data_IF_231077380888
#
_entry.id   IF_231077380888
#
_cell.length_a   1.000
_cell.length_b   1.000
_cell.length_c   1.000
_cell.angle_alpha   90.00
_cell.angle_beta   90.00
_cell.angle_gamma   90.00
#
_symmetry.space_group_name_H-M   'P 1'
#
loop_
_entity.id
_entity.type
_entity.pdbx_description
1 polymer ?
#
# COMPACT_ATOMS: atom_id res chain seq x y z
N UNK A 1 40.64 -16.34 34.20
CA UNK A 1 41.71 -15.52 34.08
C UNK A 1 40.41 -14.69 33.46
N UNK A 2 39.73 -12.96 33.47
CA UNK A 2 39.67 -12.06 32.53
C UNK A 2 40.15 -11.86 31.42
N UNK A 3 40.22 -12.22 30.28
CA UNK A 3 40.54 -11.85 29.14
C UNK A 3 40.35 -10.13 29.06
N UNK A 4 41.05 -9.48 29.09
CA UNK A 4 41.03 -8.21 28.91
C UNK A 4 40.42 -7.62 27.04
N UNK A 5 39.58 -6.70 27.16
CA UNK A 5 39.44 -6.45 25.95
C UNK A 5 40.23 -5.39 24.98
N UNK A 6 40.59 -5.60 23.63
CA UNK A 6 41.65 -4.97 22.92
C UNK A 6 41.40 -3.52 23.01
N UNK A 7 40.07 -3.01 23.12
CA UNK A 7 39.21 -1.75 23.29
C UNK A 7 40.32 -1.01 24.76
N UNK A 8 40.79 -2.00 25.43
CA UNK A 8 41.40 -0.89 26.80
C UNK A 8 43.12 -0.82 26.30
N UNK A 9 43.20 -1.29 24.91
CA UNK A 9 44.77 -1.66 24.46
C UNK A 9 45.19 -0.30 23.31
N UNK A 10 44.20 -0.41 22.76
CA UNK A 10 44.27 -0.10 21.34
C UNK A 10 43.00 1.62 21.53
N UNK A 11 43.51 2.55 21.03
CA UNK A 11 42.96 3.53 20.68
C UNK A 11 42.50 3.82 19.15
N UNK A 12 43.02 2.71 18.38
CA UNK A 12 42.69 3.21 16.73
C UNK A 12 41.40 2.79 15.81
N UNK A 13 40.45 2.27 17.17
CA UNK A 13 39.15 2.60 16.61
C UNK A 13 38.17 1.69 15.88
N UNK A 14 39.51 1.01 15.05
CA UNK A 14 39.22 -0.22 13.79
C UNK A 14 39.05 -1.75 14.43
N UNK A 15 38.93 -2.10 15.36
CA UNK A 15 38.80 -3.16 16.06
C UNK A 15 37.24 -3.34 15.97
N UNK A 16 36.54 -4.35 15.69
CA UNK A 16 35.54 -4.85 16.03
C UNK A 16 35.11 -5.57 17.46
N UNK A 17 34.67 -5.09 18.41
CA UNK A 17 34.19 -5.16 19.62
C UNK A 17 33.00 -6.14 19.94
N UNK A 18 32.98 -7.49 20.54
CA UNK A 18 31.79 -8.41 20.86
C UNK A 18 31.16 -7.31 21.75
N UNK A 19 31.80 -6.68 22.61
CA UNK A 19 30.92 -5.61 23.60
C UNK A 19 30.16 -4.59 23.27
N UNK A 20 30.98 -3.99 22.24
CA UNK A 20 30.03 -2.87 21.31
C UNK A 20 28.85 -3.39 20.51
N UNK A 21 27.51 -3.41 20.87
CA UNK A 21 26.38 -3.61 19.80
C UNK A 21 26.74 -2.77 18.52
N UNK A 22 27.18 -3.78 17.24
CA UNK A 22 27.50 -3.35 16.40
C UNK A 22 26.29 -2.88 15.59
N UNK A 23 25.95 -2.07 14.64
CA UNK A 23 25.04 -1.77 14.21
C UNK A 23 24.12 -2.79 13.17
N UNK A 24 25.09 -3.74 13.09
CA UNK A 24 24.28 -5.22 12.78
C UNK A 24 23.85 -6.10 13.42
N UNK A 25 23.42 -5.65 14.90
CA UNK A 25 22.82 -6.38 15.69
C UNK A 25 21.90 -5.97 16.68
N UNK A 26 21.85 -4.29 16.51
CA UNK A 26 20.76 -3.47 16.47
C UNK A 26 19.50 -3.69 16.10
N UNK A 27 18.70 -4.25 16.88
CA UNK A 27 17.35 -4.99 16.66
C UNK A 27 16.26 -3.71 15.65
N UNK A 28 16.85 -2.37 16.35
CA UNK A 28 15.80 -1.11 15.61
C UNK A 28 15.99 -0.72 14.23
N UNK A 29 16.89 -1.92 13.91
CA UNK A 29 16.86 -1.94 12.11
C UNK A 29 15.45 -2.22 11.69
N UNK A 30 14.35 -0.92 11.15
CA UNK A 30 12.91 -1.36 10.77
C UNK A 30 13.46 -2.08 9.49
N UNK A 31 12.78 -2.89 9.38
CA UNK A 31 12.94 -3.77 8.30
C UNK A 31 12.70 -2.99 6.82
N UNK A 32 13.75 -3.60 5.69
CA UNK A 32 13.59 -2.83 4.61
C UNK A 32 12.35 -3.04 3.81
N UNK A 33 11.55 -2.31 3.90
CA UNK A 33 10.13 -2.35 3.00
C UNK A 33 10.25 -2.30 1.38
N UNK A 34 11.66 -2.09 0.90
CA UNK A 34 11.71 -1.78 -0.68
C UNK A 34 12.34 -3.03 -1.16
N UNK A 35 11.34 -3.80 -1.45
CA UNK A 35 11.59 -5.05 -2.69
C UNK A 35 10.90 -4.50 -3.86
N UNK A 36 11.84 -5.55 -5.12
CA UNK A 36 10.95 -5.50 -5.98
C UNK A 36 9.52 -5.53 -6.09
N UNK A 37 8.80 -6.65 -5.26
CA UNK A 37 7.61 -6.64 -5.27
C UNK A 37 6.70 -5.62 -4.82
N UNK A 38 7.00 -4.54 -3.89
CA UNK A 38 6.55 -3.34 -3.35
C UNK A 38 6.60 -2.43 -4.54
N UNK A 39 7.81 -2.61 -5.59
CA UNK A 39 7.74 -1.17 -6.14
C UNK A 39 6.81 -1.93 -7.68
N UNK A 40 6.72 -2.94 -7.76
CA UNK A 40 5.87 -3.65 -9.38
C UNK A 40 4.63 -3.31 -8.67
N UNK A 41 4.47 -3.56 -7.46
CA UNK A 41 2.70 -4.22 -6.92
C UNK A 41 2.52 -3.24 -5.94
N UNK A 42 2.50 -2.00 -6.13
CA UNK A 42 2.13 -0.97 -5.00
C UNK A 42 0.34 -0.82 -4.62
N UNK A 43 0.38 -0.94 -3.05
CA UNK A 43 -1.65 -0.82 -2.91
C UNK A 43 -2.01 -0.28 -3.53
N UNK A 44 -3.10 -0.36 -4.67
CA UNK A 44 -3.99 0.54 -5.81
C UNK A 44 -4.94 0.71 -4.70
N UNK A 45 -5.48 1.68 -4.62
CA UNK A 45 -6.78 2.56 -3.64
C UNK A 45 -8.20 2.10 -4.45
N UNK A 46 -8.36 2.22 -5.58
CA UNK A 46 -9.06 2.12 -6.47
C UNK A 46 -10.06 0.41 -6.10
N UNK A 47 -10.68 0.20 -5.07
CA UNK A 47 -11.59 -1.36 -4.94
C UNK A 47 -12.87 -0.86 -5.20
N UNK A 48 -13.32 0.46 -5.34
CA UNK A 48 -14.46 1.45 -5.38
C UNK A 48 -15.25 0.58 -7.11
N UNK A 49 -16.63 -0.36 -7.32
CA UNK A 49 -16.56 -0.32 -8.57
C UNK A 49 -17.05 0.70 -9.33
N UNK A 50 -16.42 0.86 -10.43
CA UNK A 50 -16.94 1.72 -11.61
C UNK A 50 -18.36 1.83 -11.76
N UNK A 51 -18.24 3.43 -11.59
CA UNK A 51 -19.80 3.53 -12.38
C UNK A 51 -20.45 2.98 -13.04
N UNK A 52 -22.03 2.95 -13.32
CA UNK A 52 -22.33 2.05 -14.54
C UNK A 52 -22.49 3.00 -15.30
N UNK A 53 -22.23 3.15 -16.40
CA UNK A 53 -22.51 3.83 -17.90
C UNK A 53 -24.28 3.87 -18.06
N UNK A 54 -24.92 2.90 -17.32
CA UNK A 54 -26.30 3.05 -17.68
C UNK A 54 -27.14 3.79 -17.58
N UNK A 55 -28.06 4.48 -18.78
CA UNK A 55 -28.95 5.77 -18.74
C UNK A 55 -29.64 5.81 -17.50
N UNK A 56 -29.73 6.99 -17.13
CA UNK A 56 -30.49 7.65 -15.58
C UNK A 56 -31.67 6.97 -16.19
N UNK A 57 -32.19 6.22 -15.25
CA UNK A 57 -33.78 5.78 -15.23
C UNK A 57 -34.59 7.07 -15.14
N UNK A 58 -34.12 7.93 -15.62
CA UNK A 58 -35.45 9.25 -15.36
C UNK A 58 -36.63 9.53 -16.26
N UNK A 59 -37.61 8.92 -15.04
CA UNK A 59 -39.47 8.88 -16.35
C UNK A 59 -39.62 10.07 -16.80
N UNK A 60 -39.47 9.20 -18.30
CA UNK A 60 -40.04 9.79 -19.34
C UNK A 60 -41.04 10.39 -19.49
N UNK A 61 -41.90 11.07 -18.81
CA UNK A 61 -43.38 11.44 -19.39
C UNK A 61 -43.91 11.47 -20.67
N UNK A 62 -44.40 10.76 -21.04
CA UNK A 62 -44.94 10.98 -22.97
C UNK A 62 -45.60 12.71 -22.53
N UNK A 63 -45.41 13.88 -23.22
CA UNK A 63 -45.63 14.71 -22.97
C UNK A 63 -46.71 15.17 -23.86
N UNK A 64 -47.66 14.20 -24.49
CA UNK A 64 -48.95 14.08 -25.33
C UNK A 64 -49.82 13.24 -24.76
N UNK A 65 -51.23 13.33 -24.95
CA UNK A 65 -52.27 12.42 -24.26
C UNK A 65 -52.33 11.24 -25.51
N UNK A 66 -52.54 9.96 -25.20
CA UNK A 66 -52.72 9.16 -26.31
C UNK A 66 -54.29 9.53 -26.47
N UNK A 67 -54.50 9.59 -27.99
CA UNK A 67 -55.38 9.79 -27.98
C UNK A 67 -56.03 8.06 -28.82
N UNK A 68 -57.39 8.02 -27.76
CA UNK A 68 -57.57 6.07 -27.81
C UNK A 68 -58.49 6.03 -29.21
N UNK A 69 -58.09 6.21 -30.49
CA UNK A 69 -58.61 5.66 -31.08
C UNK A 69 -58.94 4.50 -31.58
N UNK A 70 -59.94 3.40 -31.12
CA UNK A 70 -60.44 2.40 -31.22
C UNK A 70 -61.29 1.75 -33.15
N UNK A 71 -60.38 0.57 -33.45
CA UNK A 71 -61.20 0.15 -34.47
C UNK A 71 -61.91 -1.08 -34.94
N UNK A 72 -62.85 -0.56 -34.26
CA UNK A 72 -64.64 -1.62 -33.75
C UNK A 72 -64.90 -0.62 -34.67
N UNK A 73 -65.24 -1.39 -35.55
CA UNK A 73 -66.40 -1.45 -36.77
C UNK A 73 -67.11 -2.78 -36.99
#
# INVERSE_FOLDING_TARGET
MKMKCICELCSCGRHHCPHLPTKIYDKTEKPCLLSEYTQNYPFYHSYLPRESFKPRREYQKGSIPVEGLTTSS
#
